data_IF_327208307667
#
_entry.id   IF_327208307667
#
_cell.length_a   1.000
_cell.length_b   1.000
_cell.length_c   1.000
_cell.angle_alpha   90.00
_cell.angle_beta   90.00
_cell.angle_gamma   90.00
#
_symmetry.space_group_name_H-M   'P 1'
#
loop_
_entity.id
_entity.type
_entity.pdbx_description
1 polymer ?
#
# COMPACT_ATOMS: atom_id res chain seq x y z
N UNK A 1 11.10 -27.42 -5.00
CA UNK A 1 10.69 -27.77 -3.60
C UNK A 1 9.57 -26.70 -3.53
N UNK A 2 8.29 -27.00 -3.00
CA UNK A 2 7.72 -26.57 -2.42
C UNK A 2 7.97 -26.02 -1.39
N UNK A 3 7.59 -24.77 -0.76
CA UNK A 3 7.87 -24.11 0.63
C UNK A 3 6.89 -24.72 1.76
N UNK A 4 7.71 -25.43 2.64
CA UNK A 4 6.62 -26.68 3.39
C UNK A 4 5.69 -25.58 4.57
N UNK A 5 4.79 -25.83 4.06
CA UNK A 5 3.39 -25.09 4.96
C UNK A 5 3.56 -25.57 6.53
N UNK A 6 4.53 -24.76 7.42
CA UNK A 6 4.23 -25.28 8.76
C UNK A 6 2.58 -25.26 9.18
N UNK A 7 1.90 -26.83 9.01
CA UNK A 7 0.60 -27.28 10.27
C UNK A 7 1.61 -26.66 11.65
N UNK A 8 0.66 -25.73 11.99
CA UNK A 8 0.33 -25.64 13.38
C UNK A 8 -0.13 -26.58 13.70
N UNK A 9 0.35 -27.77 14.92
CA UNK A 9 -0.14 -28.56 15.37
C UNK A 9 -1.33 -28.70 16.16
N UNK A 10 -2.05 -27.48 16.51
CA UNK A 10 -3.17 -27.45 16.82
C UNK A 10 -4.29 -26.71 16.39
N UNK A 11 -4.73 -27.34 16.08
CA UNK A 11 -6.65 -26.66 15.17
C UNK A 11 -5.99 -26.21 13.69
N UNK A 12 -6.00 -26.96 12.39
CA UNK A 12 -6.80 -27.23 11.55
C UNK A 12 -6.59 -25.76 10.23
N UNK A 13 -6.26 -24.54 10.68
CA UNK A 13 -5.84 -23.78 9.78
C UNK A 13 -4.10 -23.61 9.39
N UNK A 14 -4.15 -23.71 8.23
CA UNK A 14 -2.72 -23.35 7.76
C UNK A 14 -2.42 -21.63 7.85
N UNK A 15 -1.95 -21.46 8.66
CA UNK A 15 -1.26 -19.65 9.20
C UNK A 15 -0.53 -19.35 7.89
N UNK A 16 -0.71 -18.58 6.79
CA UNK A 16 0.14 -18.42 5.81
C UNK A 16 1.60 -17.65 6.25
N UNK A 17 2.60 -18.27 6.58
CA UNK A 17 3.99 -17.20 7.20
C UNK A 17 4.59 -16.36 6.08
N UNK A 18 4.56 -14.80 6.45
CA UNK A 18 5.16 -14.14 5.57
C UNK A 18 6.42 -14.18 4.80
N UNK A 19 6.82 -13.86 3.47
CA UNK A 19 8.14 -14.02 3.45
C UNK A 19 9.12 -13.93 3.79
N UNK A 20 9.02 -12.77 4.79
CA UNK A 20 10.48 -12.23 5.93
C UNK A 20 9.91 -13.29 6.90
N UNK A 21 8.72 -13.53 7.31
CA UNK A 21 9.21 -15.00 8.57
C UNK A 21 9.76 -16.72 7.73
N UNK A 22 9.46 -16.60 6.59
CA UNK A 22 9.76 -17.78 5.66
C UNK A 22 11.50 -17.44 5.86
N UNK A 23 11.93 -16.26 5.08
CA UNK A 23 13.37 -16.13 4.83
C UNK A 23 14.03 -16.28 6.37
N UNK A 24 13.57 -15.96 7.74
CA UNK A 24 14.48 -15.40 8.54
C UNK A 24 13.97 -16.88 9.90
N UNK A 25 12.93 -17.35 9.84
CA UNK A 25 12.65 -18.30 11.00
C UNK A 25 12.68 -19.76 10.07
N UNK A 26 12.98 -19.63 8.25
CA UNK A 26 13.01 -20.88 8.04
C UNK A 26 14.21 -21.39 7.23
N UNK A 27 14.40 -22.70 7.09
CA UNK A 27 15.85 -23.07 6.07
C UNK A 27 16.57 -22.42 5.03
N UNK A 28 16.36 -20.90 5.22
CA UNK A 28 16.89 -20.27 3.71
C UNK A 28 18.06 -20.35 3.46
N UNK A 29 18.56 -20.59 2.44
CA UNK A 29 20.30 -20.65 1.56
C UNK A 29 20.36 -19.12 2.02
N UNK A 30 19.47 -18.01 2.19
CA UNK A 30 20.05 -16.54 2.04
C UNK A 30 19.70 -15.87 3.17
N UNK A 31 19.60 -16.61 4.36
CA UNK A 31 19.29 -16.33 5.86
C UNK A 31 20.58 -15.58 6.35
N UNK A 32 21.94 -15.70 6.41
CA UNK A 32 22.94 -15.65 6.78
C UNK A 32 23.18 -13.60 5.95
N UNK A 33 22.90 -13.64 4.36
CA UNK A 33 22.66 -12.86 4.14
C UNK A 33 21.87 -11.62 4.33
N UNK A 34 20.71 -12.14 4.02
CA UNK A 34 19.56 -11.26 5.18
C UNK A 34 20.22 -10.68 6.19
N UNK A 35 20.17 -11.16 7.47
CA UNK A 35 20.74 -10.88 8.61
C UNK A 35 21.81 -10.11 8.55
N UNK A 36 22.76 -10.19 7.93
CA UNK A 36 24.01 -9.02 7.93
C UNK A 36 23.18 -7.68 7.31
N UNK A 37 22.57 -8.44 6.10
CA UNK A 37 21.93 -6.80 5.27
C UNK A 37 20.87 -5.82 6.19
N UNK A 38 20.60 -6.38 7.29
CA UNK A 38 19.44 -6.20 8.42
C UNK A 38 20.61 -5.75 9.28
N UNK A 39 21.46 -5.87 9.82
CA UNK A 39 22.91 -5.47 10.42
C UNK A 39 23.42 -3.86 10.19
N UNK A 40 23.81 -4.08 8.92
CA UNK A 40 23.88 -3.18 8.01
C UNK A 40 23.23 -1.97 8.65
N UNK A 41 21.80 -2.26 7.78
CA UNK A 41 20.81 -1.15 8.32
C UNK A 41 20.51 -0.80 9.15
N UNK A 42 20.51 -1.57 10.58
CA UNK A 42 20.59 -1.11 12.10
C UNK A 42 21.92 0.08 12.07
N UNK A 43 23.07 -0.84 11.68
CA UNK A 43 24.07 0.42 11.91
C UNK A 43 24.17 1.73 11.70
N UNK A 44 23.47 1.43 10.39
CA UNK A 44 23.24 3.02 9.42
C UNK A 44 22.48 3.99 10.20
N UNK A 45 20.89 3.39 10.43
CA UNK A 45 20.02 3.96 11.13
C UNK A 45 20.56 4.42 12.69
N UNK A 46 21.03 3.60 13.17
CA UNK A 46 22.12 3.93 14.49
C UNK A 46 22.88 5.22 14.39
N UNK A 47 23.85 5.09 13.61
CA UNK A 47 24.75 6.11 12.98
C UNK A 47 23.66 7.24 12.94
N UNK A 48 22.66 7.47 11.99
CA UNK A 48 21.81 8.88 11.55
C UNK A 48 21.40 9.01 13.05
N UNK A 49 20.87 8.13 13.93
CA UNK A 49 20.19 8.64 15.15
C UNK A 49 21.32 9.51 16.15
N UNK A 50 22.38 8.90 16.32
CA UNK A 50 23.25 9.56 16.51
C UNK A 50 23.57 10.72 16.02
N UNK A 51 23.78 11.04 15.16
CA UNK A 51 24.26 12.52 14.10
C UNK A 51 23.03 13.42 14.39
N UNK A 52 21.44 12.73 14.47
CA UNK A 52 20.67 13.62 14.88
C UNK A 52 20.80 14.31 16.60
N UNK A 53 21.00 12.73 17.29
CA UNK A 53 21.40 13.61 18.80
C UNK A 53 22.90 14.74 18.93
N UNK A 54 23.72 14.87 18.19
CA UNK A 54 24.49 15.86 18.04
C UNK A 54 24.05 17.22 17.41
N UNK A 55 23.21 17.11 16.90
CA UNK A 55 22.92 17.94 15.99
C UNK A 55 21.72 19.13 17.37
N UNK A 56 20.86 18.32 17.49
CA UNK A 56 19.66 18.77 18.47
C UNK A 56 19.53 18.55 20.06
N UNK A 57 20.44 17.72 20.24
CA UNK A 57 20.75 17.50 21.74
C UNK A 57 19.87 16.91 22.55
N UNK A 58 18.66 16.54 21.62
CA UNK A 58 18.08 15.33 22.25
C UNK A 58 17.38 14.34 21.04
N UNK A 59 17.36 13.09 21.43
CA UNK A 59 16.64 12.32 20.58
C UNK A 59 15.27 12.73 19.97
N UNK A 60 14.19 12.67 19.05
CA UNK A 60 13.15 12.96 19.03
C UNK A 60 12.51 12.50 19.78
N UNK A 61 11.89 13.12 20.76
CA UNK A 61 10.91 13.31 21.88
C UNK A 61 9.82 12.65 22.12
N UNK A 62 9.12 13.40 21.01
CA UNK A 62 7.83 13.77 20.36
C UNK A 62 7.38 13.02 18.99
N UNK A 63 7.64 12.40 19.12
CA UNK A 63 7.11 11.47 17.53
C UNK A 63 5.89 12.14 16.80
N UNK A 64 5.11 12.34 17.80
CA UNK A 64 3.67 13.13 17.45
C UNK A 64 4.11 14.77 16.57
N UNK A 65 4.90 15.40 17.99
CA UNK A 65 5.44 16.64 16.83
C UNK A 65 5.93 16.67 15.98
N UNK A 66 7.21 16.00 16.00
CA UNK A 66 7.96 15.55 14.54
C UNK A 66 7.36 15.62 13.64
N UNK A 67 6.18 14.84 13.39
CA UNK A 67 5.49 14.06 12.50
C UNK A 67 4.20 15.17 12.52
N UNK A 68 4.07 16.18 12.61
CA UNK A 68 3.26 17.23 12.85
C UNK A 68 2.30 16.77 12.89
N UNK A 69 1.09 15.53 13.62
CA UNK A 69 0.01 14.87 13.38
C UNK A 69 -0.80 15.65 14.50
N UNK A 70 -2.13 16.02 13.69
CA UNK A 70 -3.03 16.95 14.44
C UNK A 70 -3.67 15.91 14.78
N UNK A 71 -3.77 14.75 16.27
CA UNK A 71 -4.16 13.62 16.29
C UNK A 71 -5.78 13.94 17.01
N UNK A 72 -6.21 15.41 16.90
CA UNK A 72 -7.86 15.09 17.37
C UNK A 72 -8.43 15.56 15.50
N UNK A 73 -7.58 16.25 14.48
CA UNK A 73 -8.44 16.33 13.36
C UNK A 73 -8.11 14.82 12.80
N UNK A 74 -6.77 13.81 12.85
CA UNK A 74 -6.89 12.52 12.24
C UNK A 74 -8.23 11.83 13.10
N UNK A 75 -8.31 11.64 14.31
CA UNK A 75 -9.16 10.91 15.05
C UNK A 75 -10.54 11.35 14.96
N UNK A 76 -10.76 12.58 14.55
CA UNK A 76 -12.17 13.17 13.74
C UNK A 76 -12.86 12.28 12.48
N UNK A 77 -11.65 12.30 11.94
CA UNK A 77 -11.92 12.25 10.38
C UNK A 77 -11.95 10.58 10.36
N UNK A 78 -11.27 10.45 10.85
CA UNK A 78 -11.25 8.46 10.53
C UNK A 78 -12.63 8.29 11.34
N UNK A 79 -12.82 8.86 12.41
CA UNK A 79 -14.27 8.32 13.00
C UNK A 79 -15.44 8.57 11.58
N UNK A 80 -15.46 9.78 11.44
CA UNK A 80 -16.54 9.92 10.58
C UNK A 80 -16.55 9.31 9.10
N UNK A 81 -15.31 9.22 8.71
CA UNK A 81 -15.33 8.46 7.62
C UNK A 81 -15.38 6.80 7.62
N UNK A 82 -15.15 6.13 9.08
CA UNK A 82 -15.88 5.08 9.15
C UNK A 82 -16.90 4.80 9.70
N UNK A 83 -17.57 5.78 9.78
CA UNK A 83 -19.27 5.83 10.42
C UNK A 83 -19.86 6.05 8.55
N UNK A 84 -19.21 6.77 7.94
CA UNK A 84 -19.45 6.78 6.62
C UNK A 84 -19.68 5.09 5.84
N UNK A 85 -19.26 4.59 6.14
CA UNK A 85 -18.95 3.31 5.81
C UNK A 85 -20.43 2.55 5.56
N UNK A 86 -20.85 2.96 6.66
CA UNK A 86 -22.47 1.91 6.99
C UNK A 86 -23.21 2.35 6.05
N UNK A 87 -23.04 3.19 4.95
CA UNK A 87 -23.95 3.79 3.94
C UNK A 87 -24.02 2.62 2.93
N UNK A 88 -23.10 1.62 2.86
CA UNK A 88 -23.35 0.41 1.73
C UNK A 88 -23.88 -0.64 2.76
N UNK A 89 -24.16 -0.35 4.11
CA UNK A 89 -24.58 -1.53 4.86
C UNK A 89 -26.30 -1.45 4.66
N UNK A 90 -26.27 -0.11 4.93
CA UNK A 90 -27.87 0.74 4.59
C UNK A 90 -28.48 0.18 3.29
N UNK A 91 -27.32 0.59 1.92
CA UNK A 91 -27.98 0.60 0.74
C UNK A 91 -28.69 -1.10 0.17
N UNK A 92 -27.46 -1.95 0.69
CA UNK A 92 -28.09 -3.03 0.73
C UNK A 92 -28.78 -3.84 1.54
N UNK A 93 -28.87 -3.59 2.59
CA UNK A 93 -30.14 -3.69 3.51
C UNK A 93 -31.39 -3.07 2.95
N UNK A 94 -31.56 -2.21 2.17
CA UNK A 94 -32.65 -1.89 1.60
C UNK A 94 -32.99 -2.61 0.24
N UNK A 95 -31.80 -3.18 -0.67
CA UNK A 95 -31.84 -4.38 -1.73
C UNK A 95 -32.56 -5.38 -1.18
N UNK A 96 -32.45 -5.71 -0.06
CA UNK A 96 -32.60 -6.99 0.47
C UNK A 96 -34.09 -6.93 0.75
N UNK A 97 -34.70 -6.13 1.11
CA UNK A 97 -35.97 -5.66 1.73
C UNK A 97 -36.83 -5.11 0.40
N UNK A 98 -36.39 -5.00 -0.89
CA UNK A 98 -37.04 -5.06 -2.23
C UNK A 98 -37.41 -3.86 -2.15
N UNK A 99 -36.62 -2.91 -1.67
CA UNK A 99 -36.98 -1.07 -1.09
C UNK A 99 -36.22 -0.59 -2.28
N UNK A 100 -35.35 -0.62 -2.85
CA UNK A 100 -34.13 -0.63 -4.04
C UNK A 100 -34.08 -1.35 -4.57
N UNK A 101 -34.06 -1.41 -5.85
CA UNK A 101 -33.55 -2.14 -7.31
C UNK A 101 -32.07 -2.25 -7.36
N UNK A 102 -31.14 -2.83 -7.45
CA UNK A 102 -30.01 -2.83 -7.87
C UNK A 102 -29.62 -2.22 -8.54
N UNK A 103 -29.69 -2.47 -9.57
CA UNK A 103 -29.63 -2.53 -11.01
C UNK A 103 -29.71 -1.43 -11.90
N UNK A 104 -31.06 -0.27 -11.44
CA UNK A 104 -31.18 0.73 -11.88
C UNK A 104 -30.87 1.98 -10.80
N UNK A 105 -31.01 1.92 -9.49
CA UNK A 105 -31.04 3.02 -8.45
C UNK A 105 -29.69 2.70 -7.33
N UNK A 106 -29.61 1.24 -7.42
CA UNK A 106 -28.57 0.81 -6.29
C UNK A 106 -26.93 1.35 -6.37
N UNK A 107 -26.61 0.74 -7.83
CA UNK A 107 -25.49 0.86 -8.09
C UNK A 107 -24.67 2.54 -8.90
N UNK A 108 -25.65 3.04 -9.02
CA UNK A 108 -25.91 4.46 -9.46
C UNK A 108 -25.49 5.41 -8.39
N UNK A 109 -26.23 4.84 -7.28
CA UNK A 109 -26.35 5.72 -5.94
C UNK A 109 -25.01 5.53 -5.35
N UNK A 110 -24.65 4.24 -4.95
CA UNK A 110 -23.25 3.79 -4.78
C UNK A 110 -22.27 4.11 -5.60
N UNK A 111 -22.09 4.08 -6.56
CA UNK A 111 -20.76 5.15 -7.41
C UNK A 111 -20.76 6.37 -7.52
N UNK A 112 -22.05 7.69 -7.22
CA UNK A 112 -21.98 8.68 -6.81
C UNK A 112 -21.26 9.03 -4.92
N UNK A 113 -21.84 7.96 -4.69
CA UNK A 113 -20.99 7.93 -2.93
C UNK A 113 -20.20 8.08 -2.94
N UNK A 114 -19.56 7.15 -3.49
CA UNK A 114 -17.93 6.33 -3.61
C UNK A 114 -16.65 8.03 -3.74
N UNK A 115 -17.66 8.53 -4.95
CA UNK A 115 -17.17 9.53 -5.67
C UNK A 115 -17.12 10.43 -4.70
N UNK A 116 -18.28 10.83 -4.40
CA UNK A 116 -18.88 11.92 -2.78
C UNK A 116 -17.54 11.43 -1.79
N UNK A 117 -17.22 10.38 -1.26
CA UNK A 117 -16.88 10.06 -0.10
C UNK A 117 -15.22 10.47 -0.32
N UNK A 118 -14.65 10.05 -1.60
CA UNK A 118 -13.16 9.92 -1.76
C UNK A 118 -12.89 11.70 -1.96
N UNK A 119 -13.82 12.35 -2.19
CA UNK A 119 -13.39 14.03 -2.90
C UNK A 119 -13.62 14.99 -1.54
N UNK A 120 -14.95 14.64 -0.85
CA UNK A 120 -15.69 14.96 0.31
C UNK A 120 -14.60 15.43 1.03
N UNK A 121 -13.89 14.18 1.93
CA UNK A 121 -12.94 13.52 3.04
C UNK A 121 -11.52 14.34 2.60
N UNK A 122 -11.11 14.51 1.24
CA UNK A 122 -9.68 14.77 1.27
C UNK A 122 -9.75 16.34 0.48
N UNK A 123 -11.26 16.85 0.38
CA UNK A 123 -11.05 18.07 0.31
C UNK A 123 -11.28 19.08 1.68
N UNK A 124 -11.58 18.73 2.54
CA UNK A 124 -11.84 18.55 4.56
C UNK A 124 -10.51 18.82 5.09
N UNK A 125 -9.25 17.67 4.41
CA UNK A 125 -8.40 17.70 5.41
C UNK A 125 -6.87 18.65 4.26
N UNK A 126 -7.56 19.43 3.29
CA UNK A 126 -6.64 20.36 2.18
C UNK A 126 -5.72 21.33 3.25
N UNK A 127 -6.23 21.68 4.13
CA UNK A 127 -5.68 22.58 5.16
C UNK A 127 -4.89 21.87 6.40
N UNK A 128 -4.82 20.92 6.71
CA UNK A 128 -3.79 20.03 7.56
C UNK A 128 -2.63 19.80 6.77
N UNK A 129 -1.91 19.14 7.78
CA UNK A 129 -0.49 18.74 7.89
C UNK A 129 0.03 17.86 6.80
N UNK A 130 0.80 17.65 5.90
CA UNK A 130 0.90 17.29 4.92
C UNK A 130 0.95 15.38 4.83
N UNK A 131 1.49 15.29 6.16
CA UNK A 131 1.20 13.91 6.76
C UNK A 131 -0.11 13.47 6.82
N UNK A 132 -0.94 14.15 7.60
CA UNK A 132 -2.21 13.92 8.11
C UNK A 132 -2.88 14.06 7.04
N UNK A 133 -3.15 14.54 5.47
CA UNK A 133 -3.07 14.44 4.31
C UNK A 133 -3.21 13.33 3.62
N UNK A 134 -1.95 12.86 4.01
CA UNK A 134 -1.66 11.37 3.11
C UNK A 134 -2.20 10.79 4.05
N UNK A 135 -2.34 10.36 5.21
CA UNK A 135 -2.94 8.86 6.02
C UNK A 135 -4.54 9.20 5.76
N UNK A 136 -5.04 10.54 5.84
CA UNK A 136 -6.72 10.25 5.03
C UNK A 136 -6.86 9.76 3.89
N UNK A 137 -6.07 10.21 3.41
CA UNK A 137 -5.87 9.81 1.61
C UNK A 137 -5.65 8.00 1.44
N UNK A 138 -4.85 7.86 1.78
CA UNK A 138 -5.12 6.16 1.76
C UNK A 138 -5.49 5.67 2.42
N UNK A 139 -6.08 5.60 3.97
CA UNK A 139 -7.19 4.93 4.54
C UNK A 139 -8.59 5.36 3.45
N UNK A 140 -8.71 6.68 3.03
CA UNK A 140 -10.29 6.90 2.14
C UNK A 140 -10.23 6.17 1.13
N UNK A 141 -8.96 5.87 0.38
CA UNK A 141 -8.61 5.09 -0.73
C UNK A 141 -9.21 3.24 -0.33
N UNK A 142 -8.54 3.36 0.95
CA UNK A 142 -8.63 1.70 1.37
C UNK A 142 -10.55 1.56 1.53
N UNK A 143 -10.97 2.10 2.46
CA UNK A 143 -12.54 2.32 2.67
C UNK A 143 -13.82 2.47 1.18
N UNK A 144 -13.12 3.32 0.30
CA UNK A 144 -14.29 3.20 -0.82
C UNK A 144 -13.67 1.80 -1.27
N UNK A 145 -12.60 1.12 -1.50
CA UNK A 145 -12.18 0.04 -1.95
C UNK A 145 -13.08 -1.29 -1.34
N UNK A 146 -12.98 -1.05 0.32
CA UNK A 146 -13.94 -1.96 0.91
C UNK A 146 -15.39 -1.36 0.56
N UNK A 147 -15.82 -0.60 0.64
CA UNK A 147 -17.20 -0.01 0.42
C UNK A 147 -17.86 -0.80 -0.88
N UNK A 148 -17.34 -0.38 -2.40
CA UNK A 148 -17.27 -1.06 -3.51
C UNK A 148 -17.21 -2.54 -3.10
N UNK A 149 -15.80 -3.06 -2.93
CA UNK A 149 -16.08 -4.71 -2.97
C UNK A 149 -17.30 -5.12 -2.47
N UNK A 150 -18.11 -4.86 -1.35
CA UNK A 150 -19.01 -5.23 -0.74
C UNK A 150 -20.16 -4.66 -1.18
N UNK A 151 -20.36 -3.74 -1.36
CA UNK A 151 -21.72 -3.27 -2.20
C UNK A 151 -21.67 -4.34 -3.99
N UNK A 152 -20.73 -4.10 -4.48
CA UNK A 152 -20.84 -4.99 -5.51
C UNK A 152 -20.52 -6.61 -5.42
N UNK A 153 -20.26 -7.02 -4.52
CA UNK A 153 -20.57 -8.44 -4.51
C UNK A 153 -21.93 -8.81 -3.91
N UNK A 154 -22.36 -7.97 -2.82
CA UNK A 154 -23.89 -8.94 -2.54
C UNK A 154 -25.05 -7.81 -3.08
N UNK A 155 -25.12 -6.81 -3.66
CA UNK A 155 -25.80 -5.90 -4.23
C UNK A 155 -26.73 -6.94 -5.57
N UNK A 156 -25.89 -7.65 -6.10
CA UNK A 156 -26.75 -8.49 -7.51
C UNK A 156 -27.36 -9.53 -6.62
N UNK A 157 -26.88 -10.49 -5.14
CA UNK A 157 -26.88 -11.65 -4.43
C UNK A 157 -27.90 -11.52 -3.22
N UNK A 158 -28.33 -10.18 -2.85
CA UNK A 158 -28.82 -9.51 -1.42
C UNK A 158 -29.65 -10.26 -0.90
N UNK A 159 -30.86 -10.84 -2.00
CA UNK A 159 -31.65 -11.40 -1.53
C UNK A 159 -31.40 -12.64 -0.61
N UNK A 160 -30.57 -13.92 -1.29
CA UNK A 160 -30.31 -15.26 -1.35
C UNK A 160 -29.13 -15.10 -0.09
N UNK A 161 -28.90 -13.47 0.40
CA UNK A 161 -27.43 -13.79 1.90
C UNK A 161 -27.67 -13.49 2.77
N UNK A 162 -26.75 -13.94 3.74
CA UNK A 162 -27.43 -13.30 5.26
C UNK A 162 -26.67 -12.00 5.23
N UNK A 163 -27.32 -10.80 5.53
CA UNK A 163 -26.66 -9.60 6.00
C UNK A 163 -27.12 -9.15 7.25
N UNK A 164 -26.01 -9.19 8.15
CA UNK A 164 -25.75 -8.53 9.29
C UNK A 164 -24.96 -7.64 9.95
N UNK A 165 -25.07 -6.96 10.87
CA UNK A 165 -24.44 -5.67 11.10
C UNK A 165 -23.17 -6.03 11.61
N UNK A 166 -23.07 -7.27 12.33
CA UNK A 166 -21.90 -7.94 13.02
C UNK A 166 -20.81 -8.23 11.86
N UNK A 167 -21.30 -8.95 10.90
CA UNK A 167 -20.51 -9.67 9.44
C UNK A 167 -19.90 -8.77 8.97
N UNK A 168 -20.49 -7.18 9.03
CA UNK A 168 -20.04 -5.99 8.13
C UNK A 168 -19.13 -5.38 8.82
N UNK A 169 -19.64 -5.13 9.83
CA UNK A 169 -18.01 -4.73 10.75
C UNK A 169 -16.88 -5.59 11.11
N UNK A 170 -17.31 -7.27 11.13
CA UNK A 170 -15.49 -7.79 11.37
C UNK A 170 -14.64 -7.39 9.75
N UNK A 171 -15.92 -7.57 8.76
CA UNK A 171 -15.17 -7.34 7.44
C UNK A 171 -14.63 -5.58 7.27
N UNK A 172 -14.58 -4.75 8.06
CA UNK A 172 -14.39 -3.25 8.10
C UNK A 172 -13.25 -3.76 8.81
N UNK A 173 -13.14 -4.43 9.65
CA UNK A 173 -12.23 -4.46 10.17
C UNK A 173 -10.73 -5.22 9.83
N UNK A 174 -11.08 -6.36 9.00
CA UNK A 174 -10.09 -7.54 8.33
C UNK A 174 -9.28 -6.26 7.59
N UNK A 175 -7.28 -7.10 7.54
CA UNK A 175 -6.69 -6.44 7.31
C UNK A 175 -6.98 -6.56 5.17
N UNK A 176 -8.23 -6.94 4.56
CA UNK A 176 -8.26 -6.86 3.21
C UNK A 176 -9.20 -5.88 2.73
N UNK A 177 -9.21 -6.16 1.45
CA UNK A 177 -9.99 -5.10 0.17
C UNK A 177 -11.14 -5.73 -0.24
N UNK A 178 -10.75 -7.50 -0.58
CA UNK A 178 -12.27 -7.86 -1.03
C UNK A 178 -12.80 -8.78 -0.19
N UNK A 179 -14.23 -7.99 -0.04
CA UNK A 179 -15.21 -8.91 0.51
C UNK A 179 -15.40 -10.00 0.16
N UNK A 180 -15.64 -11.49 0.98
CA UNK A 180 -16.15 -12.48 0.87
C UNK A 180 -17.06 -13.11 1.87
N UNK A 181 -17.90 -13.79 1.68
CA UNK A 181 -18.99 -14.08 2.58
C UNK A 181 -18.31 -15.30 4.28
N UNK A 182 -17.53 -15.71 3.88
CA UNK A 182 -16.80 -16.84 4.67
C UNK A 182 -15.30 -16.32 4.44
N UNK A 183 -14.56 -15.55 5.92
CA UNK A 183 -13.15 -15.65 5.58
C UNK A 183 -12.68 -16.64 6.74
N UNK A 184 -11.61 -16.88 6.44
CA UNK A 184 -10.89 -17.86 7.57
C UNK A 184 -10.06 -17.35 8.34
N UNK A 185 -10.45 -17.75 9.40
CA UNK A 185 -9.83 -17.11 10.85
C UNK A 185 -9.00 -18.26 11.87
N UNK A 186 -7.89 -17.45 12.46
CA UNK A 186 -7.30 -18.80 13.78
C UNK A 186 -8.07 -18.42 14.78
N UNK A 187 -7.63 -19.42 15.68
CA UNK A 187 -8.38 -20.33 16.94
C UNK A 187 -7.72 -18.89 18.07
N UNK A 188 -6.93 -18.33 17.71
CA UNK A 188 -5.90 -17.79 18.93
C UNK A 188 -4.90 -16.73 18.92
N UNK A 189 -5.09 -15.66 19.82
CA UNK A 189 -3.98 -14.51 19.49
C UNK A 189 -2.73 -14.60 20.09
N UNK A 190 -1.87 -14.92 19.46
CA UNK A 190 -0.28 -15.31 19.73
C UNK A 190 0.73 -13.68 20.02
N UNK A 191 0.64 -13.65 20.93
CA UNK A 191 0.85 -12.46 22.13
C UNK A 191 2.39 -11.78 22.00
N UNK A 192 3.14 -12.65 22.20
CA UNK A 192 4.19 -12.75 22.05
C UNK A 192 4.83 -12.45 20.19
N UNK A 193 4.25 -12.61 19.38
CA UNK A 193 4.32 -12.20 17.72
C UNK A 193 3.66 -10.32 18.18
N UNK A 194 1.97 -10.66 18.74
CA UNK A 194 1.69 -9.46 18.49
C UNK A 194 3.06 -7.82 19.29
N UNK A 195 3.38 -8.28 20.48
CA UNK A 195 4.36 -7.86 21.11
C UNK A 195 5.63 -7.05 20.52
N UNK A 196 6.24 -8.44 20.02
CA UNK A 196 7.74 -8.05 18.90
C UNK A 196 6.89 -7.26 17.75
N UNK A 197 5.75 -7.78 16.98
CA UNK A 197 5.40 -6.58 15.87
C UNK A 197 4.67 -5.15 16.61
N UNK A 198 4.09 -4.62 17.47
CA UNK A 198 4.09 -3.82 18.09
C UNK A 198 5.30 -2.78 18.29
N UNK A 199 6.56 -3.61 18.78
CA UNK A 199 8.00 -2.98 19.29
C UNK A 199 8.35 -2.75 18.01
N UNK A 200 8.22 -3.14 16.90
CA UNK A 200 8.66 -2.82 15.29
C UNK A 200 8.03 -1.56 14.91
N UNK A 201 7.19 -1.89 15.05
CA UNK A 201 6.00 -1.05 14.72
C UNK A 201 7.04 0.56 14.89
N UNK A 202 7.84 0.97 16.13
CA UNK A 202 7.61 1.96 16.66
C UNK A 202 9.03 2.22 16.68
N UNK A 203 10.02 1.29 16.29
CA UNK A 203 11.51 1.20 15.86
C UNK A 203 10.97 1.86 14.22
N UNK A 204 10.32 1.15 13.84
CA UNK A 204 10.27 1.42 11.93
C UNK A 204 9.80 3.12 11.99
N UNK A 205 8.83 3.32 12.86
CA UNK A 205 8.22 5.20 12.75
C UNK A 205 9.60 6.00 13.07
N UNK A 206 10.41 5.22 13.99
CA UNK A 206 11.43 6.34 14.31
C UNK A 206 12.31 6.30 13.68
N UNK A 207 12.72 5.11 12.65
CA UNK A 207 13.74 5.35 11.96
C UNK A 207 12.99 5.98 10.43
N UNK A 208 12.03 6.11 10.08
CA UNK A 208 11.52 6.77 8.76
C UNK A 208 11.56 8.45 9.38
N UNK A 209 11.30 8.82 10.90
CA UNK A 209 11.56 10.00 10.97
C UNK A 209 13.07 10.81 10.72
N UNK A 210 13.87 9.60 11.36
CA UNK A 210 15.77 9.76 11.23
C UNK A 210 15.58 10.22 9.98
N UNK A 211 15.63 8.97 8.86
CA UNK A 211 15.91 9.08 7.66
C UNK A 211 15.33 10.31 6.60
N UNK A 212 14.25 10.81 7.37
CA UNK A 212 13.57 12.26 6.34
C UNK A 212 14.22 13.30 7.10
N UNK A 213 14.49 13.50 8.14
CA UNK A 213 15.35 14.73 8.59
C UNK A 213 16.77 14.89 8.08
N UNK A 214 17.60 13.68 8.75
CA UNK A 214 18.60 13.52 8.69
C UNK A 214 19.46 13.61 7.29
N UNK A 215 18.53 12.66 6.24
CA UNK A 215 19.36 12.61 5.07
C UNK A 215 18.20 12.38 4.42
N UNK A 216 17.15 12.87 4.19
CA UNK A 216 16.57 13.16 2.64
C UNK A 216 16.26 14.87 2.95
N UNK A 217 16.16 15.42 3.62
CA UNK A 217 15.66 16.71 3.65
C UNK A 217 16.68 18.05 3.91
N UNK A 218 17.89 17.73 3.95
CA UNK A 218 18.90 18.54 3.22
C UNK A 218 18.97 18.83 2.15
N UNK A 219 18.99 17.03 1.19
CA UNK A 219 18.80 17.03 -0.09
C UNK A 219 17.65 17.76 -0.99
N UNK A 220 16.55 17.66 -0.16
CA UNK A 220 15.07 18.08 -0.89
C UNK A 220 15.64 19.84 -0.95
N UNK A 221 15.93 20.15 0.47
CA UNK A 221 16.18 21.78 0.27
C UNK A 221 16.74 21.80 -0.89
N UNK A 222 17.90 21.12 -0.45
CA UNK A 222 19.07 22.01 -1.60
C UNK A 222 18.39 21.46 -3.37
N UNK A 223 17.44 20.85 -3.44
CA UNK A 223 17.08 20.67 -5.21
C UNK A 223 16.14 21.59 -5.06
N UNK A 224 14.97 21.92 -4.07
CA UNK A 224 14.32 22.94 -4.22
C UNK A 224 14.46 24.35 -4.44
N UNK A 225 16.15 24.84 -4.57
CA UNK A 225 16.54 25.57 -4.73
C UNK A 225 16.97 25.83 -5.82
N UNK A 226 18.11 24.82 -6.34
CA UNK A 226 18.68 24.48 -7.42
C UNK A 226 17.43 24.73 -8.60
N UNK A 227 17.66 25.57 -9.90
CA UNK A 227 16.61 25.88 -11.28
C UNK A 227 17.19 24.48 -11.99
N UNK A 228 16.65 24.09 -12.92
CA UNK A 228 16.83 23.17 -14.08
C UNK A 228 17.38 23.70 -14.65
N UNK A 229 18.73 23.58 -15.12
CA UNK A 229 19.58 24.46 -16.02
C UNK A 229 19.84 23.71 -16.69
N UNK A 230 20.26 21.56 -16.48
CA UNK A 230 20.67 20.89 -17.48
C UNK A 230 20.24 19.67 -17.17
N UNK A 231 20.02 18.42 -17.92
CA UNK A 231 19.69 17.07 -17.89
C UNK A 231 20.83 16.56 -16.42
N UNK A 232 22.32 16.69 -16.64
CA UNK A 232 23.46 16.58 -15.53
C UNK A 232 23.14 17.07 -14.22
N UNK A 233 22.27 17.89 -14.01
CA UNK A 233 21.43 18.24 -12.64
C UNK A 233 20.56 17.49 -12.05
N UNK A 234 19.73 17.30 -13.24
CA UNK A 234 18.62 16.34 -12.57
C UNK A 234 19.26 14.88 -12.41
N UNK A 235 19.94 14.45 -12.85
CA UNK A 235 20.54 13.21 -12.84
C UNK A 235 21.51 13.31 -11.48
N UNK A 236 22.43 14.23 -11.52
CA UNK A 236 23.32 14.41 -10.10
C UNK A 236 22.20 14.14 -8.99
N UNK A 237 21.07 15.54 -8.45
CA UNK A 237 20.35 15.25 -7.69
C UNK A 237 19.07 13.86 -7.79
N UNK A 238 19.04 13.22 -8.73
CA UNK A 238 18.43 11.83 -8.39
C UNK A 238 19.34 10.99 -7.88
N UNK A 239 20.83 10.84 -8.49
CA UNK A 239 21.98 10.12 -7.80
C UNK A 239 22.13 10.32 -6.15
N UNK A 240 21.82 11.76 -5.56
CA UNK A 240 21.97 12.16 -4.43
C UNK A 240 20.63 11.33 -3.37
N UNK A 241 20.08 11.86 -3.79
CA UNK A 241 18.58 11.44 -3.20
C UNK A 241 18.23 10.21 -3.34
N UNK A 242 18.96 8.98 -4.12
CA UNK A 242 18.26 7.69 -4.71
C UNK A 242 18.84 6.86 -3.29
N UNK A 243 19.61 7.01 -2.56
CA UNK A 243 19.96 5.87 -1.10
C UNK A 243 18.93 6.22 0.01
N UNK A 244 19.10 7.54 0.15
CA UNK A 244 17.71 8.06 1.00
C UNK A 244 16.25 7.63 0.74
N UNK A 245 15.72 7.55 -0.20
CA UNK A 245 14.78 7.77 -0.62
C UNK A 245 14.37 5.76 -0.79
N UNK A 246 15.50 4.80 -1.44
CA UNK A 246 15.61 3.65 -1.19
C UNK A 246 14.97 3.14 0.13
N UNK A 247 16.04 3.32 0.89
CA UNK A 247 15.89 3.14 2.61
C UNK A 247 14.86 3.40 2.82
N UNK A 248 14.04 4.87 2.98
CA UNK A 248 12.61 5.37 3.04
C UNK A 248 11.31 4.20 2.57
N UNK A 249 11.31 4.07 1.18
CA UNK A 249 10.93 2.91 0.33
C UNK A 249 10.10 1.45 1.23
N UNK A 250 11.57 1.14 1.42
CA UNK A 250 11.96 -0.24 2.46
C UNK A 250 11.07 -0.07 3.67
N UNK A 251 11.94 0.77 4.48
CA UNK A 251 11.23 0.82 5.31
C UNK A 251 9.72 1.19 5.56
N UNK A 252 9.54 1.76 4.80
CA UNK A 252 7.65 2.41 4.86
C UNK A 252 6.97 1.01 4.56
N UNK A 253 7.66 0.09 3.22
CA UNK A 253 7.04 -1.44 3.29
C UNK A 253 7.11 -2.12 4.63
N UNK A 254 8.12 -2.52 4.71
CA UNK A 254 8.20 -3.05 5.91
C UNK A 254 7.30 -3.14 7.34
N UNK A 255 6.66 -1.61 7.71
CA UNK A 255 5.92 -0.96 8.43
C UNK A 255 5.00 -1.33 8.27
N UNK A 256 4.40 -0.99 7.02
CA UNK A 256 2.62 -1.25 6.55
C UNK A 256 2.55 -2.64 6.25
N UNK A 257 3.49 -3.50 5.71
CA UNK A 257 2.79 -4.53 5.01
C UNK A 257 3.33 -5.95 6.12
N UNK A 258 4.62 -5.72 6.50
CA UNK A 258 5.31 -6.56 7.80
C UNK A 258 4.78 -6.50 9.17
N UNK A 259 4.89 -5.34 9.49
CA UNK A 259 3.91 -5.21 10.81
C UNK A 259 2.58 -4.91 10.94
N UNK A 260 1.85 -3.90 10.51
CA UNK A 260 0.80 -3.33 10.51
C UNK A 260 -0.62 -4.24 10.44
N UNK A 261 -0.53 -4.49 9.20
CA UNK A 261 -1.44 -5.40 8.20
C UNK A 261 -1.34 -6.85 9.53
N UNK A 262 -0.29 -7.13 9.73
CA UNK A 262 0.22 -8.47 10.46
C UNK A 262 -0.59 -8.13 11.94
N UNK A 263 -0.46 -7.38 12.83
CA UNK A 263 -0.90 -6.79 13.93
C UNK A 263 -2.79 -6.65 13.71
N UNK A 264 -3.10 -5.74 12.99
CA UNK A 264 -4.37 -5.86 12.53
C UNK A 264 -4.92 -7.26 12.37
N UNK A 265 -4.34 -8.03 11.21
CA UNK A 265 -4.55 -9.57 11.31
C UNK A 265 -4.91 -10.35 12.19
N UNK A 266 -3.18 -10.27 13.44
CA UNK A 266 -3.94 -11.22 14.80
C UNK A 266 -4.76 -10.39 15.52
N UNK A 267 -5.12 -9.28 15.66
CA UNK A 267 -6.40 -8.85 16.49
C UNK A 267 -7.49 -8.65 16.21
N UNK A 268 -7.66 -9.11 14.95
CA UNK A 268 -8.84 -9.30 13.74
C UNK A 268 -9.14 -11.02 14.20
N UNK A 269 -7.93 -11.90 14.30
CA UNK A 269 -8.42 -13.51 14.23
C UNK A 269 -8.04 -13.62 12.24
N UNK A 270 -7.98 -12.92 12.20
CA UNK A 270 -7.57 -13.31 10.25
C UNK A 270 -6.47 -13.99 10.11
N UNK A 271 -6.60 -15.21 9.08
CA UNK A 271 -5.40 -15.81 8.81
C UNK A 271 -5.27 -15.77 7.72
N UNK A 272 -5.87 -15.14 6.25
CA UNK A 272 -5.04 -15.20 5.37
C UNK A 272 -3.87 -13.68 4.84
N UNK A 273 -2.91 -14.34 5.44
CA UNK A 273 -1.91 -13.33 5.80
C UNK A 273 -0.78 -13.22 4.49
N UNK A 274 -1.24 -13.50 2.91
CA UNK A 274 -1.24 -13.47 1.88
C UNK A 274 -1.17 -11.91 1.48
N UNK A 275 -0.36 -11.05 2.16
CA UNK A 275 -0.40 -9.56 2.02
C UNK A 275 0.69 -8.53 0.88
N UNK A 276 1.44 -9.44 0.84
CA UNK A 276 2.84 -9.62 -0.44
C UNK A 276 3.29 -10.68 -0.98
N UNK A 277 4.06 -10.49 -1.78
CA UNK A 277 5.02 -11.93 -2.04
C UNK A 277 6.68 -11.49 -2.02
N UNK A 278 7.16 -12.61 -2.63
CA UNK A 278 8.65 -11.86 -2.67
C UNK A 278 9.27 -11.14 -3.92
N UNK A 279 8.21 -10.45 -4.22
CA UNK A 279 7.98 -9.28 -5.02
C UNK A 279 9.98 -9.00 -5.75
N UNK A 280 10.56 -8.37 -4.35
CA UNK A 280 12.30 -8.64 -4.90
C UNK A 280 12.65 -9.39 -6.01
N UNK A 281 12.18 -10.63 -6.15
CA UNK A 281 12.67 -11.90 -6.78
C UNK A 281 11.88 -11.59 -8.00
N UNK A 282 11.20 -10.52 -8.75
CA UNK A 282 10.30 -10.25 -10.14
C UNK A 282 11.44 -10.12 -11.05
N UNK A 283 10.73 -11.01 -12.08
CA UNK A 283 11.97 -10.31 -13.26
C UNK A 283 11.15 -9.48 -14.54
N UNK A 284 9.67 -9.22 -13.80
CA UNK A 284 9.00 -8.18 -15.32
C UNK A 284 8.40 -7.38 -14.14
N UNK A 285 7.25 -5.72 -14.74
CA UNK A 285 6.44 -5.11 -14.10
C UNK A 285 5.15 -5.61 -13.49
N UNK A 286 4.73 -6.75 -14.56
CA UNK A 286 3.67 -7.48 -14.73
C UNK A 286 3.61 -8.57 -12.95
N UNK A 287 4.80 -8.88 -12.69
CA UNK A 287 5.23 -9.89 -12.11
C UNK A 287 5.24 -8.77 -10.49
N UNK A 288 6.06 -7.57 -10.44
CA UNK A 288 6.12 -7.26 -9.38
C UNK A 288 4.57 -6.44 -9.44
N UNK A 289 3.78 -6.17 -10.54
CA UNK A 289 2.36 -5.59 -9.52
C UNK A 289 1.28 -6.88 -9.20
N UNK A 290 1.70 -8.30 -9.04
CA UNK A 290 0.94 -9.37 -8.98
C UNK A 290 1.56 -9.28 -7.46
N UNK A 291 3.09 -9.05 -7.08
CA UNK A 291 3.32 -9.48 -5.97
C UNK A 291 3.03 -8.54 -4.61
N UNK A 292 3.64 -7.26 -4.97
CA UNK A 292 4.11 -6.60 -4.11
C UNK A 292 3.18 -6.22 -3.20
N UNK A 293 1.92 -6.11 -3.86
CA UNK A 293 0.75 -5.13 -2.38
C UNK A 293 -0.74 -6.28 -3.03
N UNK A 294 -1.05 -7.65 -2.72
CA UNK A 294 -1.82 -8.72 -3.00
C UNK A 294 -2.78 -7.67 -2.46
N UNK A 295 -3.45 -7.67 -1.66
CA UNK A 295 -4.50 -6.58 -1.25
C UNK A 295 -5.13 -5.55 -2.55
N UNK A 296 -4.28 -4.61 -2.81
CA UNK A 296 -4.66 -4.45 -4.01
C UNK A 296 -5.07 -5.12 -5.20
N UNK A 297 -4.09 -5.78 -5.20
CA UNK A 297 -3.90 -6.56 -6.81
C UNK A 297 -5.52 -7.45 -6.62
N UNK A 298 -5.54 -8.26 -5.79
CA UNK A 298 -6.94 -8.74 -5.68
C UNK A 298 -7.90 -8.08 -5.70
N UNK A 299 -8.19 -6.54 -4.93
CA UNK A 299 -9.22 -5.96 -5.44
C UNK A 299 -9.27 -5.53 -7.16
N UNK A 300 -7.98 -4.88 -7.64
CA UNK A 300 -8.43 -4.44 -8.82
C UNK A 300 -8.33 -5.12 -9.83
N UNK A 301 -7.85 -6.58 -9.73
CA UNK A 301 -8.19 -8.23 -10.49
C UNK A 301 -9.82 -8.15 -10.58
N UNK A 302 -10.06 -8.41 -9.23
CA UNK A 302 -11.59 -9.09 -9.57
C UNK A 302 -12.90 -7.96 -9.48
N UNK A 303 -12.87 -6.18 -9.29
CA UNK A 303 -13.62 -5.40 -9.65
C UNK A 303 -13.01 -4.27 -10.54
N UNK A 304 -12.28 -4.74 -11.42
CA UNK A 304 -11.76 -3.75 -12.62
C UNK A 304 -11.24 -4.69 -13.45
N UNK A 305 -10.46 -5.31 -13.50
CA UNK A 305 -9.51 -6.17 -14.77
C UNK A 305 -10.53 -7.24 -15.49
N UNK A 306 -11.36 -8.11 -14.64
CA UNK A 306 -11.75 -8.99 -15.03
C UNK A 306 -13.12 -8.24 -15.45
N UNK A 307 -13.94 -7.61 -15.28
CA UNK A 307 -14.99 -7.09 -16.03
C UNK A 307 -15.18 -6.41 -17.28
N UNK A 308 -13.46 -5.64 -16.91
CA UNK A 308 -13.59 -4.76 -18.60
C UNK A 308 -13.05 -6.07 -19.36
N UNK A 309 -12.50 -6.87 -19.27
CA UNK A 309 -12.01 -7.69 -20.06
C UNK A 309 -13.21 -8.62 -20.19
N UNK A 310 -14.20 -8.46 -19.82
CA UNK A 310 -16.02 -9.33 -19.94
C UNK A 310 -16.04 -8.70 -21.18
N UNK A 311 -16.07 -7.45 -20.78
CA UNK A 311 -16.78 -5.97 -21.32
C UNK A 311 -16.40 -6.01 -22.85
N UNK A 312 -14.96 -6.04 -22.65
CA UNK A 312 -14.68 -6.44 -24.26
C UNK A 312 -13.98 -7.38 -25.09
N UNK A 313 -15.09 -8.37 -24.86
CA UNK A 313 -14.89 -9.67 -25.54
C UNK A 313 -13.67 -10.46 -25.36
N UNK A 314 -13.33 -10.41 -24.15
CA UNK A 314 -11.91 -11.29 -23.63
C UNK A 314 -10.71 -10.90 -23.99
N UNK A 315 -10.46 -9.43 -24.27
CA UNK A 315 -9.21 -8.72 -24.86
C UNK A 315 -8.29 -8.35 -23.54
N UNK A 316 -7.42 -9.28 -23.36
CA UNK A 316 -6.50 -8.94 -22.01
C UNK A 316 -6.15 -7.70 -21.71
N UNK A 317 -5.58 -7.11 -22.88
CA UNK A 317 -5.21 -5.74 -23.08
C UNK A 317 -5.42 -4.36 -22.81
N UNK A 318 -7.08 -4.72 -22.87
CA UNK A 318 -8.31 -3.31 -22.24
C UNK A 318 -8.10 -3.41 -20.94
N UNK A 319 -8.43 -4.79 -20.46
CA UNK A 319 -8.26 -5.08 -18.96
C UNK A 319 -7.09 -4.53 -18.32
N UNK A 320 -5.77 -4.99 -18.90
CA UNK A 320 -4.35 -4.23 -18.65
C UNK A 320 -4.24 -2.47 -18.46
N UNK A 321 -4.45 -2.00 -19.51
CA UNK A 321 -4.68 -0.38 -19.57
C UNK A 321 -5.45 0.33 -18.63
N UNK A 322 -6.65 -0.12 -18.57
CA UNK A 322 -7.87 0.44 -17.47
C UNK A 322 -7.52 0.26 -16.18
N UNK A 323 -6.52 -1.29 -15.81
CA UNK A 323 -6.02 -1.15 -14.15
C UNK A 323 -4.92 -0.34 -14.28
N UNK A 324 -4.12 -0.16 -15.00
CA UNK A 324 -3.09 0.87 -14.98
C UNK A 324 -3.38 2.28 -15.03
N UNK A 325 -4.47 2.40 -16.15
CA UNK A 325 -4.96 4.34 -16.01
C UNK A 325 -5.72 3.79 -14.70
N UNK A 326 -6.51 3.52 -14.04
CA UNK A 326 -6.96 3.88 -12.89
C UNK A 326 -5.86 3.70 -11.64
N UNK A 327 -5.03 2.94 -11.34
CA UNK A 327 -4.05 3.04 -10.59
C UNK A 327 -2.91 4.24 -10.97
N UNK A 328 -2.68 4.86 -11.76
CA UNK A 328 -2.00 6.00 -12.31
C UNK A 328 -2.97 7.31 -11.78
N UNK A 329 -4.42 7.23 -12.05
CA UNK A 329 -4.72 8.41 -11.88
C UNK A 329 -5.26 8.59 -9.99
N UNK A 330 -5.31 6.89 -9.53
CA UNK A 330 -5.22 7.11 -8.20
C UNK A 330 -4.12 7.80 -7.10
N UNK A 331 -2.43 7.43 -7.78
CA UNK A 331 -1.46 7.97 -7.03
C UNK A 331 -1.16 9.32 -7.96
N UNK A 332 -1.25 9.70 -9.06
CA UNK A 332 -1.05 11.42 -9.27
C UNK A 332 -2.51 12.22 -8.36
N UNK A 333 -3.64 11.51 -8.04
CA UNK A 333 -4.64 12.15 -6.77
C UNK A 333 -3.44 12.14 -5.29
N UNK A 334 -3.36 11.33 -5.06
CA UNK A 334 -2.21 10.88 -3.68
C UNK A 334 -0.99 12.07 -3.69
N UNK A 335 -0.27 12.48 -5.09
CA UNK A 335 0.72 13.22 -4.82
C UNK A 335 0.18 14.50 -4.97
N UNK A 336 -1.23 14.67 -5.52
CA UNK A 336 -2.12 15.75 -5.82
C UNK A 336 -2.32 16.61 -4.16
N UNK A 337 -2.65 15.61 -3.09
CA UNK A 337 -2.60 15.64 -1.98
C UNK A 337 -1.86 15.99 -1.21
N UNK A 338 -0.74 15.43 -1.01
CA UNK A 338 0.73 15.75 -0.80
C UNK A 338 0.97 16.68 -0.91
N UNK A 339 1.53 17.62 -2.23
CA UNK A 339 2.18 18.46 -3.30
C UNK A 339 1.47 19.88 -3.31
N UNK A 340 -0.36 19.54 -3.28
CA UNK A 340 -1.01 20.63 -3.65
C UNK A 340 -1.09 21.33 -4.91
N UNK A 341 0.06 20.73 -5.77
CA UNK A 341 -0.10 21.88 -7.36
C UNK A 341 -0.04 20.04 -8.10
N UNK A 342 -1.23 20.60 -9.30
CA UNK A 342 -1.38 19.60 -10.63
C UNK A 342 0.22 19.41 -11.09
N UNK A 343 0.25 18.32 -11.69
CA UNK A 343 2.29 18.09 -12.22
C UNK A 343 2.17 17.01 -13.10
N UNK A 344 0.86 16.07 -12.93
CA UNK A 344 1.28 15.08 -13.58
C UNK A 344 2.38 13.93 -14.60
N UNK A 345 3.08 14.09 -13.63
CA UNK A 345 4.85 13.33 -14.06
C UNK A 345 4.36 12.09 -13.55
N UNK A 346 3.48 11.67 -12.19
CA UNK A 346 3.22 10.22 -12.17
C UNK A 346 2.48 9.70 -13.19
N UNK A 347 1.52 10.22 -13.37
CA UNK A 347 0.62 9.30 -14.53
C UNK A 347 1.32 8.83 -15.48
N UNK A 348 2.29 9.97 -15.88
CA UNK A 348 2.44 9.68 -17.12
C UNK A 348 4.28 8.56 -17.00
N UNK A 349 4.72 8.66 -16.05
CA UNK A 349 5.69 7.46 -15.63
C UNK A 349 4.94 6.29 -15.45
N UNK A 350 3.95 6.44 -14.99
CA UNK A 350 2.86 4.86 -14.76
C UNK A 350 2.54 4.46 -16.06
N UNK A 351 2.01 5.36 -16.87
CA UNK A 351 1.41 5.04 -17.77
C UNK A 351 3.10 4.42 -19.14
N UNK A 352 4.40 4.93 -18.95
CA UNK A 352 5.44 4.48 -19.64
C UNK A 352 6.06 2.85 -19.55
N UNK A 353 4.84 2.63 -18.73
CA UNK A 353 5.62 1.22 -17.84
C UNK A 353 4.74 0.06 -18.98
N UNK A 354 3.84 0.35 -19.61
CA UNK A 354 2.91 -0.31 -21.05
C UNK A 354 4.00 -0.61 -21.61
N UNK A 355 4.30 -0.15 -22.43
CA UNK A 355 5.49 -0.29 -23.65
C UNK A 355 6.39 -1.11 -23.31
N UNK A 356 7.04 -1.22 -22.17
CA UNK A 356 8.40 -1.94 -20.99
C UNK A 356 7.56 -2.95 -21.13
N UNK A 357 6.18 -3.32 -20.40
CA UNK A 357 5.93 -4.58 -20.41
C UNK A 357 5.44 -5.26 -21.53
N UNK A 358 5.40 -4.17 -22.83
CA UNK A 358 4.94 -5.57 -23.55
C UNK A 358 6.44 -6.07 -24.31
N UNK A 359 7.76 -5.49 -24.21
CA UNK A 359 8.76 -5.48 -24.32
C UNK A 359 9.62 -6.87 -23.50
N UNK A 360 9.12 -6.35 -21.91
CA UNK A 360 9.21 -8.35 -21.16
C UNK A 360 8.24 -8.75 -21.59
N UNK A 361 8.71 -9.91 -22.98
CA UNK A 361 7.52 -10.77 -23.10
C UNK A 361 8.06 -11.82 -21.95
N UNK A 362 6.74 -13.14 -22.11
CA UNK A 362 6.99 -13.93 -20.97
C UNK A 362 8.47 -15.17 -21.52
N UNK A 363 8.40 -14.74 -22.62
CA UNK A 363 9.41 -15.70 -23.19
C UNK A 363 11.10 -15.41 -23.02
N UNK A 364 11.25 -14.11 -23.45
CA UNK A 364 12.29 -13.51 -22.89
C UNK A 364 12.71 -13.37 -21.65
N UNK A 365 11.78 -13.17 -20.81
CA UNK A 365 12.39 -12.81 -19.04
C UNK A 365 12.33 -14.20 -18.67
N UNK A 366 11.63 -15.41 -19.29
CA UNK A 366 12.17 -17.02 -18.57
C UNK A 366 13.48 -17.02 -19.23
N UNK A 367 13.93 -16.81 -20.73
CA UNK A 367 15.26 -16.85 -20.64
C UNK A 367 16.42 -15.93 -20.12
N UNK A 368 16.20 -15.16 -19.80
CA UNK A 368 16.92 -14.13 -19.48
C UNK A 368 17.01 -13.69 -18.01
N UNK A 369 16.62 -14.51 -16.72
CA UNK A 369 15.53 -13.97 -15.83
C UNK A 369 16.70 -12.98 -15.11
N UNK A 370 17.75 -13.47 -14.76
CA UNK A 370 18.96 -12.76 -13.71
C UNK A 370 19.00 -11.05 -14.52
N UNK A 371 18.84 -10.70 -15.72
CA UNK A 371 18.93 -9.73 -16.04
C UNK A 371 17.91 -8.80 -16.40
N UNK A 372 16.63 -9.63 -16.29
CA UNK A 372 15.12 -8.95 -16.00
C UNK A 372 14.96 -8.55 -14.74
N UNK A 373 15.51 -9.47 -13.72
CA UNK A 373 15.60 -9.35 -12.59
C UNK A 373 16.46 -7.68 -12.02
N UNK A 374 17.65 -7.42 -12.59
CA UNK A 374 18.14 -6.88 -12.28
C UNK A 374 17.63 -5.44 -13.11
N UNK A 375 17.48 -5.56 -14.36
CA UNK A 375 16.67 -4.25 -15.21
C UNK A 375 15.23 -3.60 -14.28
N UNK A 376 14.53 -4.46 -13.83
CA UNK A 376 14.08 -4.66 -12.82
C UNK A 376 14.05 -3.61 -11.62
N UNK A 377 14.85 -4.33 -11.27
CA UNK A 377 15.52 -3.68 -10.05
C UNK A 377 16.18 -2.16 -10.12
N UNK A 378 16.93 -2.00 -10.82
CA UNK A 378 17.18 -0.47 -11.52
C UNK A 378 15.85 0.25 -11.61
N UNK A 379 14.87 -0.19 -12.29
CA UNK A 379 13.33 0.85 -12.52
C UNK A 379 13.08 1.29 -11.06
N UNK A 380 13.01 0.29 -10.17
CA UNK A 380 12.34 0.16 -9.14
C UNK A 380 12.53 1.00 -8.22
N UNK A 381 14.14 0.88 -8.18
CA UNK A 381 14.47 1.44 -7.10
C UNK A 381 14.85 3.21 -7.37
N UNK A 382 15.07 3.45 -8.51
CA UNK A 382 15.14 5.28 -9.01
C UNK A 382 13.52 5.67 -9.38
N UNK A 383 12.93 5.12 -9.52
CA UNK A 383 12.02 5.48 -9.90
C UNK A 383 11.35 6.62 -8.88
N UNK A 384 10.98 6.39 -7.50
CA UNK A 384 11.06 7.04 -6.41
C UNK A 384 11.65 8.58 -6.31
N UNK A 385 12.92 8.24 -6.10
CA UNK A 385 13.97 9.54 -6.68
C UNK A 385 13.83 10.27 -7.39
N UNK A 386 13.39 9.99 -8.77
CA UNK A 386 12.84 10.37 -10.33
C UNK A 386 11.70 11.57 -10.01
N UNK A 387 10.79 10.85 -9.36
CA UNK A 387 9.41 12.00 -9.13
C UNK A 387 9.74 12.50 -7.99
N UNK A 388 10.11 12.20 -7.00
CA UNK A 388 10.73 13.07 -5.62
C UNK A 388 11.47 14.65 -6.85
N UNK A 389 12.29 14.52 -7.26
CA UNK A 389 12.73 15.56 -7.71
C UNK A 389 12.62 16.47 -8.98
N UNK A 390 11.37 15.46 -9.49
CA UNK A 390 10.57 16.18 -10.34
C UNK A 390 9.51 16.88 -10.01
N UNK A 391 8.85 16.47 -8.45
CA UNK A 391 7.78 17.53 -7.34
C UNK A 391 8.47 18.34 -7.26
N UNK A 392 9.92 18.64 -6.65
CA UNK A 392 10.40 19.96 -5.75
C UNK A 392 11.26 20.47 -6.75
N UNK A 393 11.52 19.77 -8.20
CA UNK A 393 12.02 21.29 -8.94
C UNK A 393 11.24 21.99 -10.00
N UNK A 394 10.20 20.96 -10.54
CA UNK A 394 9.25 22.35 -10.96
C UNK A 394 7.96 23.12 -10.72
#
# INVERSE_FOLDING_TARGET
MAPEQKRDKDNGGVIHQTPFDEMIDGDSTYKGFCCTFMMFIGMYLFKLGWEYQLQYGHLPNDLIQILGLDLWCIARMEILMYLGMFTSFSVISLVKVDLLNWYYSGWTFMALYELFYLFSFNYLVRRCEWITRVLIFLHSCAQVMKIHSYAFTLGSSAHQQRITLRDFFMYTMYPTLVYETNFVRTSRVRLGYLIKRMFLILVMLYSLVIVIDCSMGPIVAEIAQTPVVSATTVITNILKLFPSMFLLCCLAFYLVWECLLNVIAELTYFADRDFYKDWWNSGSILEFCNTWNRSVHKFLKRHVYLPTVRQFNGNKFYGIVAVFLLSGLVHELALFVIFQRPKTHFILLFMSQLPVIMVQSPQWTRSNRMVANFLFSVYIVLGPSFLTVMYHMC
#
